data_IF_967835070586
#
_entry.id   IF_967835070586
#
_cell.length_a   1.000
_cell.length_b   1.000
_cell.length_c   1.000
_cell.angle_alpha   90.00
_cell.angle_beta   90.00
_cell.angle_gamma   90.00
#
_symmetry.space_group_name_H-M   'P 1'
#
loop_
_entity.id
_entity.type
_entity.pdbx_description
1 polymer ?
#
# COMPACT_ATOMS: atom_id res chain seq x y z
N UNK A 1 15.84 -6.65 -12.09
CA UNK A 1 14.07 -6.53 -12.07
C UNK A 1 13.65 -5.61 -11.97
N UNK A 2 14.28 -4.01 -11.19
CA UNK A 2 14.03 -2.88 -11.25
C UNK A 2 14.71 -2.14 -12.59
N UNK A 3 15.45 -2.72 -13.29
CA UNK A 3 15.95 -1.87 -14.32
C UNK A 3 15.19 -1.86 -15.42
N UNK A 4 14.33 -3.00 -15.47
CA UNK A 4 13.67 -3.40 -16.64
C UNK A 4 12.38 -2.72 -16.86
N UNK A 5 11.79 -2.30 -15.69
CA UNK A 5 10.28 -1.37 -15.59
C UNK A 5 10.75 0.15 -15.35
N UNK A 6 11.89 0.71 -15.15
CA UNK A 6 12.31 1.96 -15.24
C UNK A 6 13.32 2.55 -16.03
N UNK A 7 13.10 3.10 -16.89
CA UNK A 7 13.77 3.74 -17.75
C UNK A 7 14.56 5.03 -17.70
N UNK A 8 14.04 5.55 -17.03
CA UNK A 8 14.18 7.03 -16.52
C UNK A 8 13.58 7.62 -14.66
N UNK A 9 15.23 8.03 -14.24
CA UNK A 9 14.49 8.74 -12.85
C UNK A 9 14.41 10.50 -13.26
N UNK A 10 13.29 11.21 -13.16
CA UNK A 10 12.84 12.24 -13.03
C UNK A 10 13.26 13.08 -11.86
N UNK A 11 13.95 14.10 -11.84
CA UNK A 11 14.43 14.55 -10.31
C UNK A 11 13.19 15.20 -10.15
N UNK A 12 12.58 15.96 -8.91
CA UNK A 12 11.74 16.79 -8.50
C UNK A 12 12.13 17.13 -7.43
N UNK A 13 12.16 18.59 -7.07
CA UNK A 13 12.23 19.40 -6.01
C UNK A 13 11.51 19.25 -4.96
N UNK A 14 11.73 19.00 -4.03
CA UNK A 14 10.99 18.61 -2.08
C UNK A 14 9.90 19.43 -2.58
N UNK A 15 8.91 19.57 -1.57
CA UNK A 15 8.29 20.64 -1.41
C UNK A 15 8.08 21.01 -0.03
N UNK A 16 9.06 20.66 0.83
CA UNK A 16 9.52 20.75 1.63
C UNK A 16 10.40 20.32 2.17
N UNK A 17 11.47 20.61 3.28
CA UNK A 17 12.74 19.89 4.06
C UNK A 17 12.34 18.33 4.61
N UNK A 18 11.07 18.16 4.48
CA UNK A 18 10.73 16.49 4.93
C UNK A 18 9.80 15.63 4.29
N UNK A 19 9.47 16.66 3.39
CA UNK A 19 8.44 15.70 2.53
C UNK A 19 9.47 15.51 1.07
N UNK A 20 9.44 14.31 0.91
CA UNK A 20 9.66 13.80 -0.39
C UNK A 20 8.95 13.08 -1.41
N UNK A 21 8.16 14.01 -2.20
CA UNK A 21 7.20 13.78 -3.27
C UNK A 21 8.16 12.73 -4.32
N UNK A 22 7.65 11.49 -4.04
CA UNK A 22 7.90 10.76 -5.54
C UNK A 22 6.54 9.82 -6.21
N UNK A 23 6.43 9.38 -7.52
CA UNK A 23 5.46 9.39 -8.24
C UNK A 23 5.67 8.58 -9.68
N UNK A 24 4.66 8.25 -9.79
CA UNK A 24 4.72 7.29 -11.42
C UNK A 24 3.25 7.94 -12.08
N UNK A 25 3.87 7.94 -13.55
CA UNK A 25 2.64 8.32 -14.48
C UNK A 25 2.24 7.36 -15.42
N UNK A 26 0.43 7.42 -15.65
CA UNK A 26 0.27 6.34 -16.74
C UNK A 26 0.62 6.93 -18.27
N UNK A 27 0.86 8.89 -18.06
CA UNK A 27 1.75 8.94 -19.40
C UNK A 27 3.29 9.02 -19.64
N UNK A 28 3.69 8.22 -18.82
CA UNK A 28 5.25 8.34 -18.67
C UNK A 28 5.78 6.71 -18.03
N UNK A 29 5.22 5.58 -18.74
CA UNK A 29 5.20 4.58 -17.89
C UNK A 29 6.42 3.80 -17.69
N UNK A 30 7.53 4.55 -17.88
CA UNK A 30 8.38 3.91 -17.52
C UNK A 30 9.46 4.80 -16.73
N UNK A 31 8.67 6.06 -16.52
CA UNK A 31 9.68 7.20 -15.63
C UNK A 31 9.32 7.14 -14.15
N UNK A 32 9.87 7.20 -13.13
CA UNK A 32 9.53 7.68 -11.88
C UNK A 32 10.15 8.51 -11.41
N UNK A 33 9.35 9.80 -10.60
CA UNK A 33 9.67 11.12 -10.46
C UNK A 33 9.96 10.45 -9.25
N UNK A 34 11.26 10.88 -8.77
CA UNK A 34 11.83 11.62 -7.20
C UNK A 34 12.26 12.53 -6.73
N UNK A 35 12.11 13.23 -5.63
CA UNK A 35 12.69 13.97 -4.86
C UNK A 35 14.09 14.00 -4.32
N UNK A 36 14.93 14.39 -4.21
CA UNK A 36 16.29 14.54 -3.96
C UNK A 36 16.04 14.26 -2.33
N UNK A 37 16.95 13.10 -2.36
CA UNK A 37 16.34 12.66 -1.04
C UNK A 37 18.26 12.43 0.05
N UNK A 38 18.64 13.36 0.37
CA UNK A 38 20.14 12.97 0.74
C UNK A 38 20.63 11.79 1.67
N UNK A 39 19.79 11.49 2.06
CA UNK A 39 19.82 9.76 2.90
C UNK A 39 19.53 8.83 1.45
N UNK A 40 20.33 8.05 1.38
CA UNK A 40 20.35 7.07 0.50
C UNK A 40 19.02 5.79 0.79
N UNK A 41 18.82 5.74 2.01
CA UNK A 41 17.77 5.12 2.58
C UNK A 41 16.21 5.03 2.58
N UNK A 42 16.10 6.40 2.08
CA UNK A 42 15.27 6.95 1.57
C UNK A 42 14.90 6.91 0.25
N UNK A 43 15.88 7.44 -0.55
CA UNK A 43 15.79 7.28 -1.75
C UNK A 43 15.69 5.85 -2.28
N UNK A 44 16.17 4.65 -1.70
CA UNK A 44 16.09 3.72 -2.28
C UNK A 44 14.54 3.20 -1.93
N UNK A 45 13.68 3.69 -0.66
CA UNK A 45 12.95 3.44 -0.51
C UNK A 45 11.68 3.96 -1.31
N UNK A 46 11.86 5.39 -1.63
CA UNK A 46 11.31 5.94 -2.99
C UNK A 46 11.35 5.23 -4.06
N UNK A 47 12.44 4.97 -4.63
CA UNK A 47 12.26 3.79 -5.62
C UNK A 47 11.80 2.60 -5.86
N UNK A 48 11.78 2.16 -4.69
CA UNK A 48 10.88 0.47 -4.51
C UNK A 48 9.55 0.65 -4.42
N UNK A 49 9.15 1.87 -3.70
CA UNK A 49 7.83 2.22 -3.99
C UNK A 49 7.09 2.43 -5.16
N UNK A 50 7.88 3.39 -5.97
CA UNK A 50 7.40 3.53 -7.39
C UNK A 50 7.41 2.51 -7.96
N UNK A 51 8.74 1.51 -7.85
CA UNK A 51 8.70 0.43 -8.87
C UNK A 51 7.25 -0.64 -8.30
N UNK A 52 6.99 -0.96 -7.13
CA UNK A 52 5.82 -1.18 -6.75
C UNK A 52 4.58 -1.14 -7.80
N UNK A 53 4.39 0.18 -7.82
CA UNK A 53 3.58 1.20 -8.22
C UNK A 53 3.50 0.24 -9.58
N UNK A 54 4.88 0.34 -10.68
CA UNK A 54 5.03 -0.02 -12.04
C UNK A 54 4.40 -1.33 -12.33
N UNK A 55 5.29 -2.37 -11.24
CA UNK A 55 4.45 -3.63 -11.12
C UNK A 55 3.58 -3.91 -11.17
N UNK A 56 2.53 -3.31 -9.99
CA UNK A 56 1.60 -3.49 -10.21
C UNK A 56 0.40 -3.47 -11.29
N UNK A 57 0.76 -2.13 -12.36
CA UNK A 57 0.07 -1.48 -12.95
C UNK A 57 0.35 -2.71 -14.21
N UNK A 58 0.99 -3.19 -14.53
CA UNK A 58 1.68 -4.14 -15.20
C UNK A 58 0.81 -5.81 -14.85
N UNK A 59 0.86 -6.34 -13.66
CA UNK A 59 0.12 -7.54 -13.55
C UNK A 59 -1.40 -7.29 -13.19
N UNK A 60 -1.82 -6.22 -12.60
CA UNK A 60 -3.51 -5.86 -12.84
C UNK A 60 -3.61 -5.28 -14.47
N UNK A 61 -2.77 -5.25 -15.45
CA UNK A 61 -3.28 -4.80 -17.17
C UNK A 61 -3.27 -6.17 -17.58
N UNK A 62 -2.38 -7.55 -17.32
CA UNK A 62 -2.25 -8.69 -17.89
C UNK A 62 -3.27 -9.65 -16.88
N UNK A 63 -3.38 -9.48 -15.83
CA UNK A 63 -3.93 -10.31 -15.19
C UNK A 63 -5.11 -9.80 -14.23
N UNK A 64 -6.17 -9.18 -14.32
CA UNK A 64 -7.22 -8.28 -13.41
C UNK A 64 -7.05 -9.07 -12.11
N UNK A 65 -7.00 -8.08 -11.53
CA UNK A 65 -6.76 -8.37 -9.28
C UNK A 65 -7.90 -8.48 -8.98
N UNK A 66 -8.93 -7.78 -9.21
CA UNK A 66 -10.34 -7.58 -8.97
C UNK A 66 -11.24 -8.12 -9.73
N UNK A 67 -12.71 -8.44 -9.37
CA UNK A 67 -13.61 -8.61 -10.00
C UNK A 67 -14.89 -7.49 -10.57
N UNK A 68 -14.36 -6.74 -10.13
CA UNK A 68 -15.12 -4.88 -10.12
C UNK A 68 -14.53 -4.59 -11.55
N UNK A 69 -15.22 -4.48 -12.52
CA UNK A 69 -14.34 -4.23 -13.78
C UNK A 69 -14.98 -2.56 -14.50
N UNK A 70 -16.16 -2.15 -13.89
CA UNK A 70 -16.06 -1.04 -13.84
C UNK A 70 -15.11 0.30 -12.92
N UNK A 71 -14.57 0.82 -13.72
CA UNK A 71 -13.43 2.12 -12.98
C UNK A 71 -13.81 3.21 -12.56
N UNK A 72 -15.32 3.51 -12.38
CA UNK A 72 -15.50 4.53 -11.50
C UNK A 72 -15.84 3.50 -9.68
N UNK A 73 -16.25 2.27 -10.28
CA UNK A 73 -16.02 1.52 -8.78
C UNK A 73 -14.88 1.45 -8.21
N UNK A 74 -13.74 1.11 -9.26
CA UNK A 74 -12.31 0.84 -8.87
C UNK A 74 -11.75 1.72 -7.97
N UNK A 75 -11.77 3.34 -8.73
CA UNK A 75 -10.98 4.44 -8.35
C UNK A 75 -11.68 5.48 -7.89
N UNK A 76 -13.19 5.62 -8.31
CA UNK A 76 -13.63 6.63 -7.43
C UNK A 76 -14.58 6.45 -6.40
N UNK A 77 -14.72 5.43 -6.08
CA UNK A 77 -15.57 5.26 -4.97
C UNK A 77 -14.69 5.33 -3.86
N UNK A 78 -14.37 6.31 -3.00
CA UNK A 78 -13.44 6.42 -1.39
C UNK A 78 -14.12 6.01 -0.28
N UNK A 79 -14.12 4.74 -0.05
CA UNK A 79 -15.07 4.53 1.45
C UNK A 79 -13.88 2.99 1.90
N UNK A 80 -12.83 2.95 1.06
CA UNK A 80 -11.26 1.75 2.00
C UNK A 80 -10.72 2.98 3.29
N UNK A 81 -10.56 2.12 4.22
CA UNK A 81 -9.08 2.65 5.36
C UNK A 81 -8.03 2.49 4.81
N UNK A 82 -7.40 3.49 4.90
CA UNK A 82 -5.69 4.00 4.87
C UNK A 82 -5.09 3.89 5.39
N UNK A 83 -4.57 3.14 6.25
CA UNK A 83 -3.69 3.41 7.63
C UNK A 83 -2.44 4.51 7.27
N UNK A 84 -2.23 4.29 5.87
CA UNK A 84 -1.32 5.66 5.35
C UNK A 84 -1.61 6.73 4.75
N UNK A 85 -2.93 7.41 5.45
CA UNK A 85 -3.46 8.82 4.99
C UNK A 85 -4.57 8.85 5.73
N UNK A 86 -4.84 9.78 5.58
CA UNK A 86 -6.23 10.83 6.61
C UNK A 86 -7.32 10.74 5.53
N UNK A 87 -7.55 10.06 4.52
CA UNK A 87 -8.86 10.53 3.74
C UNK A 87 -9.04 8.93 3.01
N UNK A 88 -10.40 8.52 2.92
CA UNK A 88 -10.74 7.47 2.41
C UNK A 88 -10.12 7.34 1.24
N UNK A 89 -9.83 5.79 0.74
CA UNK A 89 -9.21 5.50 -0.84
C UNK A 89 -10.18 4.88 -1.47
N UNK A 90 -10.14 4.66 -2.74
CA UNK A 90 -10.56 4.18 -3.87
C UNK A 90 -10.20 2.58 -3.24
N UNK A 91 -10.88 1.37 -3.79
CA UNK A 91 -11.16 -0.21 -3.94
C UNK A 91 -8.97 -0.32 -4.06
N UNK A 92 -9.02 0.13 -5.57
CA UNK A 92 -8.05 -0.15 -5.99
C UNK A 92 -6.75 0.98 -5.39
N UNK A 93 -7.22 1.82 -4.79
CA UNK A 93 -6.26 2.61 -4.02
C UNK A 93 -5.18 2.05 -2.97
N UNK A 94 -6.51 1.26 -2.16
CA UNK A 94 -5.96 0.33 -1.15
C UNK A 94 -5.11 -1.14 -1.53
N UNK A 95 -5.91 -1.67 -2.48
CA UNK A 95 -5.21 -2.73 -2.61
C UNK A 95 -3.95 -2.55 -3.84
N UNK A 96 -3.48 -1.29 -4.31
CA UNK A 96 -2.47 -1.30 -4.65
C UNK A 96 -1.72 -0.59 -3.66
N UNK A 97 -1.77 0.01 -2.99
CA UNK A 97 -1.44 0.74 -1.32
C UNK A 97 -0.53 -0.86 -0.63
N UNK A 98 -1.34 -1.85 -0.24
CA UNK A 98 -0.93 -3.10 0.26
C UNK A 98 -0.17 -3.71 -0.28
N UNK A 99 0.43 -3.90 -1.74
CA UNK A 99 0.80 -4.59 -2.59
C UNK A 99 2.64 -3.69 -2.41
N UNK A 100 2.39 -2.56 -2.96
CA UNK A 100 3.28 -1.74 -2.37
C UNK A 100 4.31 -1.83 -1.50
N UNK A 101 3.32 -1.27 -0.49
CA UNK A 101 3.93 -1.18 1.26
C UNK A 101 4.60 -2.60 1.37
N UNK A 102 4.02 -4.24 0.68
CA UNK A 102 4.66 -4.94 1.22
C UNK A 102 5.92 -5.11 0.79
N UNK A 103 6.36 -4.79 -0.97
CA UNK A 103 7.62 -4.85 -1.18
C UNK A 103 8.74 -3.66 -0.54
N UNK A 104 8.01 -2.34 -0.14
CA UNK A 104 8.61 -1.46 1.06
C UNK A 104 9.28 -2.38 2.09
N UNK A 105 8.58 -2.91 3.29
CA UNK A 105 8.88 -4.19 4.28
C UNK A 105 9.54 -4.79 4.06
N UNK A 106 9.47 -5.62 2.53
CA UNK A 106 10.43 -6.48 2.54
C UNK A 106 11.51 -6.02 2.54
N UNK A 107 12.02 -4.92 1.87
CA UNK A 107 13.46 -4.22 1.66
C UNK A 107 14.44 -3.81 3.06
N UNK A 108 12.97 -3.64 4.05
CA UNK A 108 13.43 -3.14 5.50
C UNK A 108 13.70 -4.19 5.92
N UNK A 109 13.30 -5.29 6.25
CA UNK A 109 13.38 -6.52 6.62
C UNK A 109 14.88 -7.66 5.93
N UNK A 110 15.13 -7.03 4.52
CA UNK A 110 16.37 -8.00 4.28
C UNK A 110 17.06 -7.27 4.78
N UNK A 111 17.41 -5.74 4.73
CA UNK A 111 17.94 -5.26 5.73
C UNK A 111 18.57 -5.23 7.35
N UNK A 112 17.51 -5.56 7.68
CA UNK A 112 17.39 -6.65 9.02
C UNK A 112 18.19 -7.38 9.39
N UNK A 113 18.00 -8.52 7.87
CA UNK A 113 18.75 -9.54 8.10
C UNK A 113 20.13 -9.58 7.38
N UNK A 114 20.23 -8.72 6.98
CA UNK A 114 21.71 -8.77 6.47
C UNK A 114 22.81 -7.79 7.46
N UNK A 115 22.02 -7.40 8.83
CA UNK A 115 22.79 -7.00 9.99
C UNK A 115 23.30 -4.98 9.52
N UNK A 116 22.38 -4.91 8.33
CA UNK A 116 22.82 -3.60 7.83
C UNK A 116 22.28 -2.12 7.96
N UNK A 117 20.45 -2.50 8.83
CA UNK A 117 19.41 -1.79 9.30
C UNK A 117 19.98 -1.18 10.74
N UNK A 118 19.95 0.32 9.90
CA UNK A 118 20.21 1.34 11.20
C UNK A 118 18.64 1.36 12.26
N UNK A 119 18.56 2.08 12.99
CA UNK A 119 17.05 1.96 14.10
C UNK A 119 15.99 2.82 13.37
N UNK A 120 16.73 3.35 12.11
CA UNK A 120 15.19 4.14 11.42
C UNK A 120 14.98 3.26 10.44
N UNK A 121 15.67 2.47 10.05
CA UNK A 121 14.79 0.94 9.11
C UNK A 121 14.68 0.52 10.19
N UNK A 122 14.94 -0.56 11.10
CA UNK A 122 14.05 -0.94 12.32
C UNK A 122 12.37 -0.36 12.23
N UNK A 123 12.59 0.62 13.08
CA UNK A 123 11.19 1.40 13.00
C UNK A 123 10.37 1.98 11.91
N UNK A 124 10.98 1.61 10.75
CA UNK A 124 10.31 2.22 9.95
C UNK A 124 9.65 0.68 9.44
N UNK A 125 10.12 -0.69 9.74
CA UNK A 125 9.77 -2.18 9.50
C UNK A 125 8.63 -2.28 10.43
N UNK A 126 8.28 -1.97 11.43
CA UNK A 126 7.78 -1.80 12.62
C UNK A 126 6.02 -1.37 12.50
N UNK A 127 6.56 -0.24 11.67
CA UNK A 127 5.80 0.70 11.34
C UNK A 127 4.53 0.81 10.14
N UNK A 128 5.37 -0.05 9.13
CA UNK A 128 4.62 -0.49 7.76
C UNK A 128 4.06 -1.72 7.95
N UNK A 129 4.87 -2.98 8.85
CA UNK A 129 4.02 -3.90 9.64
C UNK A 129 2.79 -3.86 10.10
N UNK A 130 2.68 -3.08 11.04
CA UNK A 130 1.42 -2.48 11.97
C UNK A 130 0.37 -2.22 10.70
N UNK A 131 0.54 -1.12 9.93
CA UNK A 131 0.01 -0.46 8.74
C UNK A 131 -0.66 -1.90 7.83
N UNK A 132 -0.22 -2.48 7.58
CA UNK A 132 -0.46 -3.24 6.84
C UNK A 132 -1.32 -4.21 6.93
N UNK A 133 -1.15 -4.77 8.39
CA UNK A 133 -2.48 -5.58 9.22
C UNK A 133 -3.23 -4.63 9.46
N UNK A 134 -3.76 -3.44 9.68
CA UNK A 134 -4.46 -2.80 9.95
C UNK A 134 -5.38 -2.62 8.33
N UNK A 135 -4.63 -2.57 7.43
CA UNK A 135 -5.02 -2.18 6.07
C UNK A 135 -5.93 -3.59 5.61
N UNK A 136 -5.34 -4.79 5.90
CA UNK A 136 -5.87 -6.02 5.79
C UNK A 136 -7.11 -6.42 6.41
N UNK A 137 -6.88 -6.50 8.17
CA UNK A 137 -8.08 -6.28 8.76
C UNK A 137 -8.98 -5.56 8.61
N UNK A 138 -9.50 -4.34 8.22
CA UNK A 138 -10.07 -3.37 8.39
C UNK A 138 -10.97 -3.31 6.72
N UNK A 139 -10.47 -3.87 5.69
CA UNK A 139 -10.67 -3.61 4.62
C UNK A 139 -11.33 -5.05 4.73
N UNK A 140 -12.46 -5.56 4.18
CA UNK A 140 -12.99 -7.22 3.27
C UNK A 140 -12.95 -6.98 1.60
N UNK A 141 -11.80 -6.91 1.42
CA UNK A 141 -11.36 -7.44 -0.30
C UNK A 141 -11.55 -8.83 -0.28
N UNK A 142 -11.19 -9.93 0.23
CA UNK A 142 -11.15 -11.15 -0.24
C UNK A 142 -12.21 -11.14 -1.14
N UNK A 143 -13.86 -10.84 -1.20
CA UNK A 143 -14.67 -11.18 -2.02
C UNK A 143 -14.78 -11.02 -3.29
N UNK A 144 -13.86 -9.64 -3.49
CA UNK A 144 -13.97 -8.55 -4.93
C UNK A 144 -12.63 -9.44 -5.46
N UNK A 145 -11.54 -10.19 -4.76
CA UNK A 145 -10.41 -10.69 -5.84
C UNK A 145 -11.28 -11.53 -6.48
N UNK A 146 -10.08 -11.20 -8.13
CA UNK A 146 -10.31 -12.54 -8.82
C UNK A 146 -9.59 -13.55 -8.48
N UNK A 147 -9.84 -15.11 -9.02
CA UNK A 147 -8.47 -16.10 -8.93
C UNK A 147 -7.07 -15.82 -8.52
N UNK A 148 -7.06 -15.07 -9.46
CA UNK A 148 -5.64 -14.50 -9.53
C UNK A 148 -5.22 -14.00 -8.97
N UNK A 149 -6.05 -12.86 -8.18
CA UNK A 149 -6.31 -11.64 -7.74
C UNK A 149 -6.12 -12.58 -5.82
N UNK A 150 -6.48 -13.37 -6.02
CA UNK A 150 -6.54 -14.36 -4.18
C UNK A 150 -5.23 -15.11 -4.35
N UNK A 151 -4.08 -15.37 -5.79
CA UNK A 151 -3.40 -15.95 -5.39
C UNK A 151 -2.30 -15.23 -5.08
N UNK A 152 -2.02 -14.00 -5.81
CA UNK A 152 -1.59 -12.35 -5.61
C UNK A 152 -1.39 -12.23 -3.77
N UNK A 153 -2.96 -12.22 -3.12
CA UNK A 153 -3.38 -11.54 -1.95
C UNK A 153 -2.82 -12.91 -0.64
N UNK A 154 -2.25 -14.37 -1.01
CA UNK A 154 -2.20 -15.16 -0.92
C UNK A 154 -0.81 -14.92 -0.35
N UNK A 155 0.27 -14.69 -1.44
CA UNK A 155 1.73 -14.37 -1.44
C UNK A 155 1.64 -13.43 -0.35
N UNK A 156 1.05 -11.86 -0.48
CA UNK A 156 1.29 -10.63 0.06
C UNK A 156 0.87 -11.38 1.96
N UNK A 157 -0.06 -12.13 2.24
CA UNK A 157 -0.31 -12.64 3.60
C UNK A 157 1.10 -13.65 3.85
N UNK A 158 1.60 -14.75 2.91
CA UNK A 158 2.65 -15.51 3.47
C UNK A 158 3.77 -14.29 3.83
N UNK A 159 4.06 -13.05 3.11
CA UNK A 159 5.48 -12.17 3.08
C UNK A 159 4.53 -11.47 4.41
N UNK A 160 3.73 -11.33 5.08
CA UNK A 160 3.45 -10.36 5.91
C UNK A 160 2.84 -11.21 7.39
N UNK A 161 2.54 -12.83 7.70
CA UNK A 161 3.54 -13.26 8.22
C UNK A 161 5.37 -13.52 8.62
N UNK A 162 5.86 -13.67 7.82
CA UNK A 162 7.17 -12.98 7.62
C UNK A 162 7.62 -12.32 7.80
N UNK A 163 7.51 -10.83 8.17
CA UNK A 163 7.40 -9.56 8.40
C UNK A 163 6.91 -9.99 9.63
N UNK A 164 5.80 -10.15 9.97
CA UNK A 164 5.59 -10.39 11.82
C UNK A 164 6.50 -11.41 12.59
N UNK A 165 6.50 -12.11 11.59
CA UNK A 165 7.91 -13.17 12.44
C UNK A 165 9.10 -12.21 12.58
N UNK A 166 9.36 -11.35 12.17
CA UNK A 166 10.57 -10.93 12.02
C UNK A 166 11.25 -9.57 12.94
N UNK A 167 9.84 -9.20 13.11
CA UNK A 167 9.53 -7.89 13.93
C UNK A 167 9.73 -8.61 15.53
N UNK A 168 8.86 -9.60 15.83
CA UNK A 168 8.91 -10.23 17.28
C UNK A 168 10.35 -10.50 17.71
N UNK A 169 11.39 -10.70 17.07
CA UNK A 169 12.53 -10.73 17.00
C UNK A 169 13.59 -9.17 17.06
N UNK A 170 12.85 -8.35 17.11
CA UNK A 170 13.74 -7.33 17.32
C UNK A 170 13.09 -6.97 18.52
N UNK A 171 13.80 -5.56 19.29
CA UNK A 171 13.82 -5.10 20.09
C UNK A 171 12.41 -3.98 19.42
N UNK A 172 11.18 -3.91 20.89
CA UNK A 172 10.11 -3.66 20.21
C UNK A 172 10.19 -1.78 20.58
N UNK A 173 9.78 -1.75 19.38
CA UNK A 173 10.04 -0.12 18.94
C UNK A 173 7.73 -0.15 19.05
N UNK A 174 7.89 1.00 19.95
CA UNK A 174 6.43 1.59 19.78
C UNK A 174 6.03 1.90 18.58
N UNK A 175 4.80 1.71 17.78
CA UNK A 175 4.83 2.20 16.19
C UNK A 175 3.88 3.51 16.60
N UNK A 176 3.60 3.82 17.69
CA UNK A 176 2.93 5.21 18.41
C UNK A 176 3.83 6.20 18.72
N UNK A 177 3.94 6.96 17.90
CA UNK A 177 3.86 8.17 18.25
C UNK A 177 2.52 8.72 18.83
N UNK A 178 2.43 9.46 19.57
CA UNK A 178 0.97 9.89 20.16
C UNK A 178 -0.19 10.57 18.59
N UNK A 179 1.03 10.58 17.38
CA UNK A 179 0.30 11.17 16.36
C UNK A 179 -0.78 10.03 15.63
N UNK A 180 -0.33 8.95 15.73
CA UNK A 180 -0.78 7.24 15.18
C UNK A 180 -2.00 7.42 15.83
N UNK A 181 -1.60 7.18 17.17
CA UNK A 181 -2.67 6.87 18.19
C UNK A 181 -4.37 7.74 18.29
N UNK A 182 -3.42 9.05 18.02
CA UNK A 182 -5.01 10.36 17.61
C UNK A 182 -5.16 9.57 16.24
N UNK A 183 -4.50 9.75 15.31
CA UNK A 183 -5.11 9.25 14.24
C UNK A 183 -5.72 8.32 13.92
N UNK A 184 -5.63 7.40 14.49
CA UNK A 184 -6.25 5.81 14.65
C UNK A 184 -7.56 6.12 15.26
N UNK A 185 -7.60 6.85 16.25
CA UNK A 185 -9.04 7.33 17.21
C UNK A 185 -9.82 7.84 16.53
N UNK A 186 -9.45 9.21 15.28
CA UNK A 186 -9.92 10.17 15.04
C UNK A 186 -10.32 9.03 13.16
N UNK A 187 -9.58 8.40 12.68
CA UNK A 187 -10.14 6.63 11.78
C UNK A 187 -10.95 6.41 12.60
N UNK A 188 -11.19 5.85 13.40
CA UNK A 188 -12.02 4.40 14.18
C UNK A 188 -13.41 5.34 13.90
N UNK A 189 -13.44 6.91 14.18
CA UNK A 189 -14.77 7.89 14.09
C UNK A 189 -14.84 7.64 12.69
N UNK A 190 -14.00 7.82 11.72
CA UNK A 190 -14.69 8.09 10.36
C UNK A 190 -14.66 6.88 9.70
N UNK A 191 -14.32 5.45 10.03
CA UNK A 191 -14.16 4.12 9.88
C UNK A 191 -15.80 3.85 9.79
N UNK A 192 -15.79 4.19 11.13
CA UNK A 192 -17.81 3.57 11.25
C UNK A 192 -18.68 3.68 10.50
N UNK A 193 -18.44 5.10 9.86
CA UNK A 193 -18.98 5.92 8.52
C UNK A 193 -18.67 5.38 7.27
N UNK A 194 -17.43 5.19 7.23
CA UNK A 194 -17.05 4.37 5.84
C UNK A 194 -16.91 2.68 5.63
N UNK A 195 -17.46 2.44 7.11
CA UNK A 195 -17.98 1.14 6.66
C UNK A 195 -19.52 1.24 6.28
N UNK A 196 -19.84 2.05 6.78
CA UNK A 196 -21.34 1.85 6.77
C UNK A 196 -21.54 1.87 5.95
N UNK A 197 -21.13 3.15 4.60
CA UNK A 197 -21.02 4.03 3.53
C UNK A 197 -20.62 2.73 2.51
N UNK A 198 -19.33 1.68 3.27
CA UNK A 198 -19.11 0.35 2.28
C UNK A 198 -20.22 -0.85 2.60
N UNK A 199 -21.36 -1.22 3.28
CA UNK A 199 -22.26 -1.89 2.95
C UNK A 199 -23.32 -1.49 2.26
N UNK A 200 -23.56 -0.21 2.66
CA UNK A 200 -24.88 0.48 1.78
C UNK A 200 -24.44 0.31 0.15
N UNK A 201 -23.02 0.75 -0.25
CA UNK A 201 -22.74 0.66 -1.53
C UNK A 201 -22.35 -0.89 -1.89
N UNK A 202 -22.01 -1.78 -1.28
CA UNK A 202 -21.79 -3.46 -1.62
C UNK A 202 -23.15 -4.00 -1.38
N UNK A 203 -24.13 -3.21 -0.62
CA UNK A 203 -25.97 -3.85 -0.65
C UNK A 203 -26.47 -3.22 -2.18
N UNK A 204 -25.97 -1.87 -2.41
CA UNK A 204 -26.43 -1.15 -3.65
C UNK A 204 -25.99 -2.12 -4.49
N UNK A 205 -24.78 -2.08 -5.02
CA UNK A 205 -23.96 -2.88 -5.90
C UNK A 205 -24.50 -4.31 -6.23
N UNK A 206 -24.48 -5.30 -5.22
CA UNK A 206 -25.21 -6.68 -5.12
C UNK A 206 -26.87 -6.68 -5.86
N UNK A 207 -27.40 -5.08 -5.74
CA UNK A 207 -28.99 -5.38 -5.44
C UNK A 207 -29.20 -5.08 -7.60
N UNK A 208 -27.88 -4.08 -7.44
CA UNK A 208 -27.99 -3.63 -9.46
C UNK A 208 -27.04 -4.16 -10.45
N UNK A 209 -26.22 -5.39 -9.79
CA UNK A 209 -24.72 -6.09 -10.78
C UNK A 209 -25.10 -7.36 -10.33
N UNK A 210 -25.89 -8.38 -9.95
CA UNK A 210 -26.46 -9.63 -9.73
C UNK A 210 -27.60 -10.29 -11.18
N UNK A 211 -27.45 -9.06 -11.75
CA UNK A 211 -28.48 -9.57 -13.17
C UNK A 211 -27.77 -10.16 -14.24
N UNK A 212 -26.17 -9.96 -14.24
CA UNK A 212 -25.46 -10.34 -15.33
C UNK A 212 -24.58 -11.50 -15.13
N UNK A 213 -25.18 -12.50 -14.67
CA UNK A 213 -23.93 -13.78 -15.14
C UNK A 213 -25.39 -15.28 -15.01
#
# INVERSE_FOLDING_TARGET
EISVLIREVVPCSPATPDIYPSGTSVATPSAVYLAYAENVDIAAELLIHESGHLKFRVLDAQTPILTVTDPDARWNTHHWYSPWRDDPRSLMGIVHAIYVFVEVANYHMYRVKLNIANHTSRRRLHTLVYQLRQARQNNPIDPLLTADGRLLFKEIDHSLERLLSTIKQLPYFEPTTPLYAERHKQWATKATSCQQAAEEHTAWYRQHYTEVI
#
